data_IF_635481803575
#
_entry.id   IF_635481803575
#
_cell.length_a   1.000
_cell.length_b   1.000
_cell.length_c   1.000
_cell.angle_alpha   90.00
_cell.angle_beta   90.00
_cell.angle_gamma   90.00
#
_symmetry.space_group_name_H-M   'P 1'
#
loop_
_entity.id
_entity.type
_entity.pdbx_description
1 polymer ?
#
# COMPACT_ATOMS: atom_id res chain seq x y z
N UNK A 1 -16.95 -4.69 6.49
CA UNK A 1 -17.08 -3.58 6.85
C UNK A 1 -16.57 -2.15 6.46
N UNK A 2 -17.07 -1.38 6.05
CA UNK A 2 -16.08 -0.59 5.36
C UNK A 2 -15.57 0.77 5.75
N UNK A 3 -14.13 0.88 6.07
CA UNK A 3 -13.28 1.70 6.42
C UNK A 3 -13.28 3.04 6.23
N UNK A 4 -13.67 4.13 7.44
CA UNK A 4 -13.87 5.22 6.98
C UNK A 4 -12.25 6.12 7.50
N UNK A 5 -12.03 7.17 6.68
CA UNK A 5 -11.26 7.81 7.53
C UNK A 5 -11.02 8.49 8.59
N UNK A 6 -10.20 8.49 9.43
CA UNK A 6 -10.27 9.31 10.60
C UNK A 6 -9.32 10.18 11.13
N UNK A 7 -9.13 11.41 11.78
CA UNK A 7 -8.49 12.21 11.99
C UNK A 7 -7.07 11.92 12.77
N UNK A 8 -7.40 10.76 13.46
CA UNK A 8 -6.35 9.65 14.74
C UNK A 8 -5.54 9.02 13.45
N UNK A 9 -6.09 8.82 12.22
CA UNK A 9 -4.78 8.28 10.93
C UNK A 9 -3.85 8.87 10.16
N UNK A 10 -3.78 10.61 10.71
CA UNK A 10 -3.23 11.27 10.19
C UNK A 10 -1.90 11.13 10.48
N UNK A 11 -0.58 11.05 9.56
CA UNK A 11 0.21 10.82 9.83
C UNK A 11 1.06 12.50 9.54
N UNK A 12 0.84 13.13 8.40
CA UNK A 12 1.74 14.29 7.70
C UNK A 12 1.06 14.98 7.51
N UNK A 13 -0.47 15.10 7.20
CA UNK A 13 -1.18 15.93 6.82
C UNK A 13 -1.40 16.06 5.55
N UNK A 14 -0.55 15.88 4.36
CA UNK A 14 -0.41 15.44 3.34
C UNK A 14 -0.03 14.79 2.34
N UNK A 15 1.23 14.19 1.92
CA UNK A 15 1.34 13.39 0.85
C UNK A 15 0.99 11.87 1.55
N UNK A 16 1.01 11.66 2.35
CA UNK A 16 0.81 10.06 3.14
C UNK A 16 -0.42 9.98 3.60
N UNK A 17 -0.81 10.61 3.98
CA UNK A 17 -2.68 10.57 4.28
C UNK A 17 -3.03 10.63 3.12
N UNK A 18 -2.92 11.68 2.11
CA UNK A 18 -3.73 11.00 0.57
C UNK A 18 -3.53 9.74 -0.06
N UNK A 19 -2.25 8.94 0.26
CA UNK A 19 -1.98 7.58 -0.29
C UNK A 19 -3.04 7.13 0.47
N UNK A 20 -2.65 7.17 2.14
CA UNK A 20 -3.26 6.48 2.79
C UNK A 20 -5.18 6.38 2.58
N UNK A 21 -5.85 7.22 2.26
CA UNK A 21 -7.06 7.64 1.86
C UNK A 21 -7.43 6.94 0.67
N UNK A 22 -6.28 7.11 -0.65
CA UNK A 22 -6.55 6.12 -1.43
C UNK A 22 -5.98 4.77 -1.53
N UNK A 23 -5.08 4.24 -0.68
CA UNK A 23 -5.73 2.85 0.20
C UNK A 23 -7.19 2.11 0.41
N UNK A 24 -6.67 3.03 1.80
CA UNK A 24 -8.52 2.70 2.16
C UNK A 24 -9.97 2.72 1.09
N UNK A 25 -9.92 3.43 0.49
CA UNK A 25 -10.59 3.33 -0.84
C UNK A 25 -10.44 2.73 -1.34
N UNK A 26 -9.60 2.28 -2.06
CA UNK A 26 -9.57 0.67 -2.73
C UNK A 26 -9.82 -0.41 -2.11
N UNK A 27 -8.91 -0.77 -0.76
CA UNK A 27 -9.73 -1.82 -0.03
C UNK A 27 -10.93 -2.01 0.01
N UNK A 28 -11.94 -0.56 0.47
CA UNK A 28 -13.42 -0.70 0.65
C UNK A 28 -14.20 -1.34 -0.78
N UNK A 29 -13.45 -0.76 -1.89
CA UNK A 29 -14.04 -0.86 -3.04
C UNK A 29 -13.95 -2.74 -3.27
N UNK A 30 -12.45 -3.44 -2.95
CA UNK A 30 -12.51 -4.85 -3.45
C UNK A 30 -13.80 -5.19 -2.10
N UNK A 31 -13.25 -5.12 -1.30
CA UNK A 31 -14.34 -5.71 -0.03
C UNK A 31 -16.23 -5.26 -0.61
N UNK A 32 -16.16 -4.50 -1.10
CA UNK A 32 -17.26 -4.09 -1.42
C UNK A 32 -18.25 -4.95 -2.84
N UNK A 33 -16.76 -5.05 -3.62
CA UNK A 33 -17.25 -6.17 -4.83
C UNK A 33 -17.34 -7.08 -4.79
N UNK A 34 -16.31 -7.91 -3.45
CA UNK A 34 -16.49 -9.24 -3.12
C UNK A 34 -17.88 -9.62 -2.40
N UNK A 35 -18.52 -8.40 -1.85
CA UNK A 35 -19.79 -8.78 -0.87
C UNK A 35 -21.12 -9.15 -1.87
N UNK A 36 -20.82 -8.01 -3.04
CA UNK A 36 -21.62 -7.86 -4.03
C UNK A 36 -21.28 -9.44 -5.41
N UNK A 37 -20.62 -10.18 -4.82
CA UNK A 37 -20.34 -11.58 -5.67
C UNK A 37 -19.69 -11.11 -6.61
N UNK A 38 -18.75 -10.21 -6.90
CA UNK A 38 -17.79 -10.08 -8.08
C UNK A 38 -17.56 -11.33 -9.07
N UNK A 39 -16.77 -11.50 -9.71
CA UNK A 39 -16.43 -12.59 -10.38
C UNK A 39 -14.05 -12.85 -9.61
N UNK A 40 -13.91 -13.79 -9.42
CA UNK A 40 -12.66 -14.22 -9.35
C UNK A 40 -11.63 -13.26 -10.04
N UNK A 41 -12.00 -12.68 -11.43
CA UNK A 41 -10.93 -12.55 -12.01
C UNK A 41 -10.98 -10.60 -11.60
N UNK A 42 -12.49 -9.98 -11.62
CA UNK A 42 -12.21 -8.71 -11.27
C UNK A 42 -11.60 -8.50 -9.76
N UNK A 43 -11.69 -9.57 -9.13
CA UNK A 43 -10.91 -9.70 -7.59
C UNK A 43 -9.16 -9.35 -7.97
N UNK A 44 -8.81 -10.58 -8.77
CA UNK A 44 -7.90 -11.09 -9.04
C UNK A 44 -7.12 -9.32 -9.58
N UNK A 45 -7.79 -8.72 -10.24
CA UNK A 45 -7.56 -7.43 -10.62
C UNK A 45 -7.24 -6.07 -9.74
N UNK A 46 -8.05 -6.28 -8.57
CA UNK A 46 -8.62 -5.23 -8.15
C UNK A 46 -7.37 -5.65 -6.61
N UNK A 47 -7.12 -6.74 -6.33
CA UNK A 47 -5.73 -6.84 -5.70
C UNK A 47 -4.40 -6.32 -6.33
N UNK A 48 -4.20 -6.74 -7.63
CA UNK A 48 -2.99 -6.22 -8.15
C UNK A 48 -2.87 -5.21 -8.23
N UNK A 49 -3.97 -3.99 -8.89
CA UNK A 49 -4.01 -2.86 -8.29
C UNK A 49 -3.65 -2.50 -7.15
N UNK A 50 -4.19 -2.95 -6.01
CA UNK A 50 -3.70 -2.35 -4.67
C UNK A 50 -2.60 -2.45 -4.01
N UNK A 51 -1.54 -3.99 -4.94
CA UNK A 51 -0.83 -4.33 -4.81
C UNK A 51 0.45 -3.44 -5.39
N UNK A 52 -0.07 -2.73 -6.49
CA UNK A 52 1.09 -1.63 -7.21
C UNK A 52 1.11 -0.61 -6.44
N UNK A 53 -0.28 -0.02 -5.98
CA UNK A 53 -0.26 1.42 -5.32
C UNK A 53 0.35 1.41 -3.66
N UNK A 54 0.16 0.11 -3.34
CA UNK A 54 1.08 -0.07 -2.07
C UNK A 54 2.47 0.02 -2.13
N UNK A 55 3.04 -1.10 -3.04
CA UNK A 55 4.49 -0.74 -3.23
C UNK A 55 4.95 0.53 -3.15
N UNK A 56 3.94 1.37 -4.13
CA UNK A 56 4.56 2.81 -4.46
C UNK A 56 4.21 3.82 -3.30
N UNK A 57 3.34 3.62 -2.31
CA UNK A 57 3.33 4.14 -1.64
C UNK A 57 4.23 3.58 -0.18
N UNK A 58 4.74 2.32 0.01
CA UNK A 58 6.04 2.48 0.90
C UNK A 58 7.31 2.56 0.13
N UNK A 59 7.67 2.42 -0.73
CA UNK A 59 8.47 3.53 -1.29
C UNK A 59 8.65 4.55 -1.50
N UNK A 60 7.81 5.47 -1.14
CA UNK A 60 7.96 6.63 -0.99
C UNK A 60 7.59 7.14 0.66
N UNK A 61 7.09 6.27 1.47
CA UNK A 61 7.80 6.30 3.18
C UNK A 61 8.98 5.77 3.15
N UNK A 62 9.46 4.91 2.83
CA UNK A 62 10.90 4.86 2.90
C UNK A 62 11.94 5.73 2.42
N UNK A 63 11.46 6.60 1.12
CA UNK A 63 12.56 7.51 0.96
C UNK A 63 12.48 9.15 1.65
N UNK A 64 11.02 9.00 2.15
CA UNK A 64 11.14 10.11 3.15
C UNK A 64 11.49 9.97 4.56
N UNK A 65 11.34 8.82 5.37
CA UNK A 65 11.91 7.74 6.38
C UNK A 65 13.94 8.20 5.83
N UNK A 66 13.95 7.75 4.92
CA UNK A 66 15.46 7.92 5.24
C UNK A 66 16.07 9.07 4.76
N UNK A 67 15.45 10.42 3.99
CA UNK A 67 15.93 11.52 3.94
C UNK A 67 15.74 12.23 5.70
N UNK A 68 14.41 11.49 6.05
CA UNK A 68 14.48 12.43 7.56
C UNK A 68 15.24 11.66 8.61
N UNK A 69 16.52 10.43 8.34
CA UNK A 69 17.60 9.66 9.15
C UNK A 69 16.68 8.78 10.07
N UNK A 70 15.49 8.44 10.02
CA UNK A 70 14.22 7.57 11.13
C UNK A 70 15.50 6.78 11.50
N UNK A 71 15.50 6.32 12.83
CA UNK A 71 16.30 5.75 13.28
C UNK A 71 15.76 3.54 12.85
N UNK A 72 14.30 3.72 12.82
CA UNK A 72 13.75 2.42 12.61
C UNK A 72 13.53 2.24 11.23
N UNK A 73 14.04 2.93 9.93
CA UNK A 73 13.61 3.16 8.65
C UNK A 73 13.71 1.47 7.97
N UNK A 74 15.02 1.11 8.69
CA UNK A 74 15.12 -0.65 8.56
C UNK A 74 14.34 -1.24 8.97
N UNK A 75 13.84 -1.63 10.08
CA UNK A 75 12.40 -2.87 10.23
C UNK A 75 11.66 -2.01 9.71
N UNK A 76 11.39 -0.93 9.45
CA UNK A 76 9.88 -0.47 8.74
C UNK A 76 9.84 -1.09 7.43
N UNK A 77 11.09 -0.89 6.70
CA UNK A 77 11.19 -1.64 4.87
C UNK A 77 11.25 -3.04 5.39
N UNK A 78 11.51 -4.17 6.07
CA UNK A 78 11.04 -5.40 6.78
C UNK A 78 9.26 -5.84 6.92
N UNK A 79 8.86 -4.94 7.59
CA UNK A 79 7.45 -4.97 7.58
C UNK A 79 7.00 -4.61 5.89
N UNK A 80 7.34 -3.95 5.45
CA UNK A 80 7.17 -3.66 4.08
C UNK A 80 7.12 -4.82 3.05
N UNK A 81 8.26 -4.99 3.01
CA UNK A 81 8.44 -6.77 2.38
C UNK A 81 7.95 -7.58 3.05
N UNK A 82 7.16 -8.08 4.05
CA UNK A 82 6.77 -9.01 4.68
C UNK A 82 4.76 -8.76 4.42
N UNK A 83 4.87 -7.36 4.18
CA UNK A 83 3.12 -6.81 3.53
C UNK A 83 3.47 -7.47 2.12
N UNK A 84 4.13 -7.02 1.52
CA UNK A 84 4.07 -7.27 -0.12
C UNK A 84 4.23 -8.78 -0.63
N UNK A 85 5.28 -9.34 0.53
CA UNK A 85 5.44 -11.35 0.08
C UNK A 85 4.21 -11.62 0.08
N UNK A 86 3.39 -11.04 1.19
CA UNK A 86 1.68 -11.77 1.77
C UNK A 86 0.91 -11.57 0.64
N UNK A 87 0.80 -10.23 -0.14
CA UNK A 87 -0.04 -9.75 -1.13
C UNK A 87 0.04 -10.48 -2.06
N UNK A 88 1.42 -11.17 -2.77
CA UNK A 88 1.75 -11.71 -3.96
C UNK A 88 1.17 -12.83 -3.53
N UNK A 89 1.27 -13.95 -1.81
CA UNK A 89 0.79 -15.39 -2.14
C UNK A 89 -0.75 -15.37 -2.18
N UNK A 90 -1.54 -14.12 -1.60
CA UNK A 90 -2.79 -13.86 -1.84
C UNK A 90 -3.39 -13.60 -3.11
N UNK A 91 -2.77 -12.96 -4.08
CA UNK A 91 -3.10 -12.73 -5.10
C UNK A 91 -2.89 -14.09 -6.39
N UNK A 92 -1.91 -14.84 -6.10
CA UNK A 92 -1.69 -16.29 -6.35
C UNK A 92 -2.72 -17.40 -5.90
N UNK A 93 -2.98 -17.02 -4.58
CA UNK A 93 -4.29 -18.35 -4.32
C UNK A 93 -5.61 -17.80 -5.16
N UNK A 94 -5.86 -16.70 -5.39
CA UNK A 94 -7.41 -16.21 -5.94
C UNK A 94 -6.94 -16.55 -7.12
N UNK A 95 -5.70 -16.40 -7.94
CA UNK A 95 -5.62 -17.09 -9.53
C UNK A 95 -5.69 -18.47 -9.56
N UNK A 96 -5.24 -19.02 -8.25
CA UNK A 96 -5.21 -20.68 -8.43
C UNK A 96 -6.81 -20.49 -8.74
N UNK A 97 -7.40 -20.28 -7.60
CA UNK A 97 -8.67 -20.68 -7.67
C UNK A 97 -9.68 -20.29 -8.60
N UNK A 98 -9.20 -19.33 -9.95
CA UNK A 98 -9.54 -19.16 -10.72
C UNK A 98 -9.52 -20.34 -12.02
N UNK A 99 -8.71 -21.06 -11.45
CA UNK A 99 -8.36 -22.33 -12.17
C UNK A 99 -8.98 -23.58 -11.80
N UNK A 100 -9.88 -23.43 -11.04
CA UNK A 100 -10.69 -25.12 -10.44
C UNK A 100 -12.22 -24.14 -10.65
N UNK A 101 -12.50 -25.85 -10.93
CA UNK A 101 -14.31 -25.63 -11.71
C UNK A 101 -15.03 -25.56 -10.85
N UNK A 102 -14.73 -25.61 -8.98
CA UNK A 102 -15.35 -25.66 -7.65
C UNK A 102 -15.88 -23.91 -7.55
N UNK A 103 -17.18 -23.54 -7.54
CA UNK A 103 -17.59 -21.88 -7.56
C UNK A 103 -17.46 -22.30 -5.82
N UNK A 104 -17.67 -22.86 -5.30
CA UNK A 104 -17.93 -22.65 -3.73
C UNK A 104 -16.27 -22.25 -2.91
N UNK A 105 -15.18 -22.72 -3.70
CA UNK A 105 -13.94 -22.86 -3.31
C UNK A 105 -13.37 -21.41 -4.07
N UNK A 106 -13.64 -21.03 -5.06
CA UNK A 106 -13.32 -19.41 -5.33
C UNK A 106 -13.95 -18.16 -4.54
N UNK A 107 -15.59 -18.82 -4.13
CA UNK A 107 -16.38 -17.82 -2.69
C UNK A 107 -15.58 -17.98 -1.56
N UNK A 108 -15.11 -19.04 -0.74
CA UNK A 108 -14.21 -19.45 -0.24
C UNK A 108 -12.88 -18.30 0.37
N UNK A 109 -12.55 -18.71 -0.88
CA UNK A 109 -11.27 -17.80 -1.00
C UNK A 109 -11.22 -15.99 -1.20
N UNK A 110 -11.98 -15.42 -2.13
CA UNK A 110 -12.28 -14.50 -2.05
C UNK A 110 -12.94 -13.68 -0.71
N UNK A 111 -13.72 -14.78 0.61
CA UNK A 111 -14.30 -14.10 1.67
C UNK A 111 -13.02 -14.28 2.68
N UNK A 112 -12.00 -15.30 2.89
CA UNK A 112 -10.75 -14.98 3.43
C UNK A 112 -9.94 -13.79 2.98
N UNK A 113 -10.39 -13.24 1.17
CA UNK A 113 -9.32 -12.27 1.11
C UNK A 113 -9.42 -10.96 1.77
N UNK A 114 -10.92 -10.90 2.54
CA UNK A 114 -11.22 -10.16 2.93
C UNK A 114 -10.80 -9.51 4.62
N UNK A 115 -10.12 -11.19 5.10
CA UNK A 115 -9.81 -10.84 6.82
C UNK A 115 -8.02 -10.41 6.13
N UNK A 116 -7.27 -10.35 4.72
CA UNK A 116 -5.94 -10.02 4.62
C UNK A 116 -5.92 -8.69 4.79
N UNK A 117 -6.74 -8.25 3.99
CA UNK A 117 -6.86 -6.80 3.80
C UNK A 117 -7.05 -5.89 5.18
N UNK A 118 -7.97 -5.94 6.22
CA UNK A 118 -8.02 -5.40 7.33
C UNK A 118 -7.02 -5.47 8.55
N UNK A 119 -6.18 -6.74 8.30
CA UNK A 119 -4.78 -7.39 9.00
C UNK A 119 -3.94 -6.28 8.47
N UNK A 120 -3.71 -6.29 7.80
CA UNK A 120 -2.22 -5.74 7.16
C UNK A 120 -2.51 -4.03 7.22
N UNK A 121 -3.25 -3.84 6.17
CA UNK A 121 -3.40 -2.29 6.14
C UNK A 121 -3.55 -1.32 7.31
N UNK A 122 -4.81 -2.38 8.12
CA UNK A 122 -4.53 -1.07 9.39
C UNK A 122 -3.38 -1.38 10.13
N UNK A 123 -3.48 -2.64 10.46
CA UNK A 123 -2.11 -2.45 11.69
C UNK A 123 -1.11 -1.73 11.52
N UNK A 124 -0.59 -1.74 10.36
CA UNK A 124 0.45 -1.00 9.27
C UNK A 124 -0.06 0.64 9.49
N UNK A 125 -1.14 1.50 8.97
CA UNK A 125 -1.40 2.81 8.67
C UNK A 125 -1.29 3.05 10.73
N UNK A 126 -2.29 2.82 11.02
CA UNK A 126 -2.86 2.80 12.59
C UNK A 126 -2.19 2.48 13.57
N UNK A 127 -0.83 1.67 13.03
CA UNK A 127 0.09 1.68 14.43
C UNK A 127 1.76 1.61 13.86
N UNK A 128 1.89 1.02 12.62
CA UNK A 128 3.48 1.11 12.24
C UNK A 128 4.06 2.69 11.55
N UNK A 129 3.27 3.19 10.94
CA UNK A 129 3.56 4.32 10.31
C UNK A 129 3.36 5.83 11.48
N UNK A 130 2.92 5.36 12.74
CA UNK A 130 2.75 6.51 13.36
C UNK A 130 4.23 6.77 14.14
N UNK A 131 5.00 5.91 13.55
CA UNK A 131 6.83 6.58 14.50
C UNK A 131 7.04 7.70 13.37
N UNK A 132 6.36 8.11 12.40
CA UNK A 132 6.89 9.25 11.17
C UNK A 132 6.41 10.67 11.68
N UNK A 133 5.42 10.54 12.58
CA UNK A 133 5.11 11.50 12.85
C UNK A 133 5.62 12.90 13.55
N UNK A 134 6.78 12.04 14.61
CA UNK A 134 8.13 12.90 15.33
C UNK A 134 9.25 13.52 13.60
N UNK A 135 8.92 12.59 12.90
CA UNK A 135 9.81 12.96 11.88
C UNK A 135 9.51 13.96 10.69
N UNK A 136 8.10 14.20 10.69
CA UNK A 136 7.32 14.97 9.86
C UNK A 136 7.82 16.25 9.20
N UNK A 137 8.59 16.99 9.84
CA UNK A 137 9.00 18.29 9.50
C UNK A 137 10.34 18.03 8.65
N UNK A 138 11.35 16.82 9.12
CA UNK A 138 12.13 16.32 8.19
C UNK A 138 12.02 15.79 7.23
N UNK A 139 10.59 15.25 7.08
CA UNK A 139 10.08 14.64 5.62
C UNK A 139 9.83 15.64 4.65
N UNK A 140 9.21 16.85 5.25
CA UNK A 140 8.68 17.79 4.17
C UNK A 140 9.42 18.71 3.79
N UNK A 141 11.12 18.69 4.57
CA UNK A 141 12.41 18.88 3.73
C UNK A 141 12.81 17.93 2.90
N UNK A 142 12.47 17.04 2.79
CA UNK A 142 13.32 16.28 1.60
C UNK A 142 12.85 16.71 0.21
N UNK A 143 13.31 16.01 -0.87
CA UNK A 143 13.13 16.24 -2.24
C UNK A 143 11.54 15.95 -2.68
N UNK A 144 11.43 16.95 -3.25
CA UNK A 144 10.28 17.17 -4.07
C UNK A 144 9.06 16.10 -4.42
N UNK A 145 9.68 15.42 -5.55
CA UNK A 145 9.09 14.15 -6.17
C UNK A 145 8.72 13.42 -5.07
N UNK A 146 8.85 12.97 -4.08
CA UNK A 146 8.43 11.82 -2.99
C UNK A 146 7.21 12.67 -2.63
N UNK A 147 7.45 13.84 -2.23
CA UNK A 147 6.22 14.70 -1.62
C UNK A 147 5.07 15.30 -2.66
N UNK A 148 5.12 15.04 -4.21
CA UNK A 148 4.24 15.77 -5.12
C UNK A 148 3.76 14.78 -6.06
N UNK A 149 4.20 14.24 -6.07
CA UNK A 149 3.66 13.22 -7.18
C UNK A 149 2.55 12.17 -6.67
N UNK A 150 1.46 12.24 -7.17
CA UNK A 150 0.29 11.20 -6.30
C UNK A 150 0.79 9.78 -6.46
N UNK A 151 -0.15 9.05 -6.11
CA UNK A 151 -0.32 7.60 -5.88
C UNK A 151 0.00 7.24 -6.96
N UNK A 152 -1.11 7.40 -8.19
CA UNK A 152 -1.11 6.69 -9.50
C UNK A 152 -0.15 6.33 -10.22
N UNK A 153 0.17 7.84 -10.42
CA UNK A 153 1.37 8.29 -11.20
C UNK A 153 2.75 7.53 -10.73
N UNK A 154 3.18 7.33 -9.14
CA UNK A 154 4.07 7.13 -8.87
C UNK A 154 4.13 5.63 -8.85
N UNK A 155 2.76 4.58 -8.90
CA UNK A 155 2.37 3.41 -8.86
C UNK A 155 2.45 3.13 -10.84
N UNK A 156 2.63 3.88 -11.58
CA UNK A 156 3.07 3.74 -13.07
C UNK A 156 4.10 3.70 -13.47
N UNK A 157 5.51 4.64 -12.65
CA UNK A 157 6.76 4.15 -12.86
C UNK A 157 7.35 3.38 -12.34
N UNK A 158 6.91 2.56 -11.32
CA UNK A 158 7.50 1.52 -10.07
C UNK A 158 8.51 0.40 -11.14
N UNK A 159 8.41 0.01 -12.22
CA UNK A 159 8.88 -0.51 -13.58
C UNK A 159 10.08 0.46 -14.22
N UNK A 160 10.23 1.38 -14.14
CA UNK A 160 11.04 2.39 -15.08
C UNK A 160 11.98 2.59 -13.92
N UNK A 161 13.14 2.63 -14.56
CA UNK A 161 14.94 2.89 -13.93
C UNK A 161 14.94 3.93 -14.15
N UNK A 162 13.96 4.87 -14.65
CA UNK A 162 13.94 6.40 -13.71
C UNK A 162 13.99 6.31 -11.86
N UNK A 163 12.87 5.46 -11.77
CA UNK A 163 13.14 5.68 -10.42
C UNK A 163 13.88 5.09 -9.41
N UNK A 164 15.00 4.93 -9.60
CA UNK A 164 16.29 4.17 -8.98
C UNK A 164 17.61 5.24 -9.44
N UNK A 165 17.06 6.38 -10.47
CA UNK A 165 17.91 7.20 -10.85
C UNK A 165 17.39 8.78 -10.19
N UNK A 166 16.59 8.69 -9.59
CA UNK A 166 16.16 10.34 -8.39
C UNK A 166 17.62 10.38 -7.71
N UNK A 167 18.54 11.37 -7.84
CA UNK A 167 19.37 11.50 -6.66
C UNK A 167 19.39 12.41 -5.75
N UNK A 168 19.56 11.85 -4.46
CA UNK A 168 20.19 13.00 -3.96
C UNK A 168 22.32 12.78 -4.17
N UNK A 169 22.45 12.94 -5.26
CA UNK A 169 24.02 12.92 -5.16
C UNK A 169 24.35 14.34 -6.05
N UNK A 170 23.81 15.55 -6.03
CA UNK A 170 24.92 16.59 -6.44
C UNK A 170 24.36 17.93 -5.52
N UNK A 171 24.87 17.22 -4.44
CA UNK A 171 25.38 18.50 -3.67
C UNK A 171 26.28 19.37 -3.83
N UNK A 172 26.98 20.88 -4.49
CA UNK A 172 27.47 21.58 -4.50
C UNK A 172 28.28 21.89 -3.21
#
# INVERSE_FOLDING_TARGET
>A
MLIKWKDQFSIDGAIIDDDHRNLLDRINYIVTSIDARCCAKDASNAFRDLFRVTEAHFRREEALQKAASLPAAQTHHFDHDDILASFRIHIDEIEYSLSQSNDQEKKRCLSRSKAILYRWILSHIIGDDRVMIDYVSAMQAADDYWRTTSLDELATHMDSPAIERHPKSLAG
#
